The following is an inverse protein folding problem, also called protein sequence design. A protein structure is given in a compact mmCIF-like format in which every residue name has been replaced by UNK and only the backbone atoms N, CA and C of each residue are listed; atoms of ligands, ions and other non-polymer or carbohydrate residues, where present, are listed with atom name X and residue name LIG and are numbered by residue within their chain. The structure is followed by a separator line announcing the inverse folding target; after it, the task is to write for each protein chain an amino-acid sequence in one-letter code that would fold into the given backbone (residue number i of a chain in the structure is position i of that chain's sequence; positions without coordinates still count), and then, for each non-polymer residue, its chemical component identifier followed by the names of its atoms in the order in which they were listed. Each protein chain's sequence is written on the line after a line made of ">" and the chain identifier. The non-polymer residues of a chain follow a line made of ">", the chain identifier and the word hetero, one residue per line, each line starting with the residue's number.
data_IF_731807591962
#
_entry.id   IF_731807591962
#
_cell.length_a   1.000
_cell.length_b   1.000
_cell.length_c   1.000
_cell.angle_alpha   90.00
_cell.angle_beta   90.00
_cell.angle_gamma   90.00
#
_symmetry.space_group_name_H-M   'P 1'
#
loop_
_entity.id
_entity.type
_entity.pdbx_description
1 polymer ?
#
# COMPACT_ATOMS: atom_id res chain seq x y z
N UNK A 1 -16.55 -25.39 44.62
CA UNK A 1 -16.69 -25.79 43.17
C UNK A 1 -15.75 -25.24 43.07
N UNK A 2 -14.58 -25.69 41.98
CA UNK A 2 -13.48 -25.05 41.15
C UNK A 2 -13.78 -25.60 39.57
N UNK A 3 -13.50 -24.21 38.97
CA UNK A 3 -13.28 -24.19 37.23
C UNK A 3 -11.92 -23.91 37.21
N UNK A 4 -11.25 -25.11 36.13
CA UNK A 4 -9.87 -24.87 35.82
C UNK A 4 -10.19 -25.45 34.06
N UNK A 5 -9.16 -24.57 33.26
CA UNK A 5 -9.46 -24.95 31.82
C UNK A 5 -7.59 -25.46 31.99
N UNK A 6 -7.80 -26.63 31.13
CA UNK A 6 -6.89 -27.70 30.86
C UNK A 6 -6.61 -27.94 29.55
N UNK A 7 -5.62 -27.76 28.82
CA UNK A 7 -5.11 -27.81 27.37
C UNK A 7 -5.34 -29.67 27.14
N UNK A 8 -5.62 -29.93 26.07
CA UNK A 8 -5.56 -31.60 25.27
C UNK A 8 -4.98 -32.37 26.10
N UNK A 9 -3.97 -31.98 26.20
CA UNK A 9 -2.68 -33.21 26.84
C UNK A 9 -3.11 -33.15 28.25
N UNK A 10 -4.01 -32.64 29.11
CA UNK A 10 -4.47 -32.21 30.19
C UNK A 10 -3.70 -31.26 30.98
N UNK A 11 -2.71 -31.06 30.69
CA UNK A 11 -1.80 -29.93 31.62
C UNK A 11 -2.86 -28.52 31.58
N UNK A 12 -2.89 -27.36 32.61
CA UNK A 12 -3.19 -26.58 32.96
C UNK A 12 -3.06 -25.46 32.59
N UNK A 13 -3.85 -24.58 31.49
CA UNK A 13 -3.95 -23.88 30.87
C UNK A 13 -4.77 -22.19 31.55
N UNK A 14 -5.38 -22.26 32.28
CA UNK A 14 -5.79 -20.70 33.17
C UNK A 14 -5.54 -21.32 34.94
N UNK A 15 -5.34 -20.08 35.77
CA UNK A 15 -5.55 -19.86 36.75
C UNK A 15 -7.14 -20.41 37.65
N UNK A 16 -6.96 -21.18 38.46
CA UNK A 16 -7.91 -21.95 38.98
C UNK A 16 -8.97 -20.97 39.82
N UNK A 17 -10.08 -20.94 39.01
CA UNK A 17 -11.30 -20.11 40.03
C UNK A 17 -12.12 -21.23 40.81
N UNK A 18 -11.66 -20.53 41.84
CA UNK A 18 -12.51 -21.19 43.01
C UNK A 18 -13.59 -20.47 44.06
N UNK A 19 -15.37 -21.32 43.78
CA UNK A 19 -16.49 -20.60 44.12
C UNK A 19 -17.14 -21.55 45.47
N UNK A 20 -16.81 -20.90 46.68
CA UNK A 20 -16.86 -21.39 47.55
C UNK A 20 -18.97 -21.39 47.87
N UNK A 21 -19.11 -22.95 48.37
CA UNK A 21 -21.15 -22.56 48.43
C UNK A 21 -21.10 -22.68 49.70
N UNK A 22 -21.85 -22.09 50.17
CA UNK A 22 -21.97 -21.93 51.95
C UNK A 22 -23.61 -21.78 52.28
N UNK A 23 -23.89 -22.93 53.28
CA UNK A 23 -25.18 -23.13 53.10
C UNK A 23 -26.41 -22.85 51.95
N UNK A 24 -26.26 -23.76 51.29
CA UNK A 24 -26.56 -23.90 50.12
C UNK A 24 -26.83 -22.90 48.83
N UNK A 25 -25.95 -21.33 49.56
CA UNK A 25 -25.91 -20.14 48.93
C UNK A 25 -25.07 -20.57 47.74
N UNK A 26 -25.54 -19.91 46.26
CA UNK A 26 -24.42 -19.39 45.73
C UNK A 26 -23.75 -18.04 45.93
N UNK A 27 -22.39 -18.26 45.60
CA UNK A 27 -21.75 -16.68 45.73
C UNK A 27 -22.40 -15.83 44.26
N UNK A 28 -22.09 -14.76 44.84
CA UNK A 28 -22.72 -13.37 43.56
C UNK A 28 -22.35 -13.73 42.43
N UNK A 29 -21.05 -13.81 42.29
CA UNK A 29 -20.11 -14.45 40.85
C UNK A 29 -20.60 -15.38 39.98
N UNK A 30 -21.79 -16.36 40.24
CA UNK A 30 -22.52 -17.79 39.99
C UNK A 30 -24.13 -17.39 40.03
N UNK A 31 -24.60 -16.47 40.86
CA UNK A 31 -26.10 -16.25 40.42
C UNK A 31 -26.58 -16.31 39.36
N UNK A 32 -25.86 -15.52 38.05
CA UNK A 32 -26.44 -15.60 37.11
C UNK A 32 -26.29 -16.37 36.07
N UNK A 33 -25.04 -17.42 36.74
CA UNK A 33 -24.69 -18.65 36.11
C UNK A 33 -24.96 -19.79 35.97
N UNK A 34 -25.58 -20.03 37.28
CA UNK A 34 -25.98 -21.22 38.06
C UNK A 34 -26.93 -21.14 38.68
N UNK A 35 -27.67 -22.40 38.94
CA UNK A 35 -29.01 -22.48 40.03
C UNK A 35 -28.53 -23.98 40.78
N UNK A 36 -28.82 -23.79 41.77
CA UNK A 36 -28.49 -24.58 42.71
C UNK A 36 -30.15 -25.04 43.56
N UNK A 37 -30.79 -26.51 42.95
CA UNK A 37 -31.71 -26.75 43.65
C UNK A 37 -31.67 -28.21 44.17
N UNK A 38 -31.96 -28.86 44.08
CA UNK A 38 -31.66 -30.56 43.98
C UNK A 38 -30.06 -31.02 43.14
N UNK A 39 -29.88 -30.11 42.37
CA UNK A 39 -28.99 -30.03 41.67
C UNK A 39 -27.96 -29.09 41.42
N UNK A 40 -27.20 -28.67 41.25
CA UNK A 40 -26.12 -27.65 40.49
C UNK A 40 -26.31 -27.65 39.10
N UNK A 41 -27.05 -26.66 38.82
CA UNK A 41 -26.79 -26.38 36.70
C UNK A 41 -25.96 -25.39 36.56
N UNK A 42 -25.13 -25.27 36.02
CA UNK A 42 -24.56 -24.24 35.54
C UNK A 42 -24.42 -24.19 33.65
N UNK A 43 -25.04 -22.85 33.53
CA UNK A 43 -24.72 -22.20 31.97
C UNK A 43 -24.02 -20.98 31.98
N UNK A 44 -23.07 -21.36 30.26
CA UNK A 44 -22.21 -19.68 30.07
C UNK A 44 -21.66 -19.53 31.25
N UNK A 45 -21.13 -20.16 32.24
CA UNK A 45 -20.01 -19.42 33.09
C UNK A 45 -18.82 -18.83 32.58
N UNK A 46 -18.48 -17.90 32.95
CA UNK A 46 -17.25 -17.11 32.00
C UNK A 46 -16.12 -17.84 32.38
N UNK A 47 -15.24 -18.71 31.55
CA UNK A 47 -14.03 -19.26 31.78
C UNK A 47 -12.72 -18.17 32.00
N UNK A 48 -12.91 -17.16 30.87
CA UNK A 48 -11.93 -16.06 31.08
C UNK A 48 -10.43 -16.44 29.87
N UNK A 49 -10.81 -17.38 29.17
CA UNK A 49 -9.92 -18.08 28.02
C UNK A 49 -10.03 -17.18 26.80
N UNK A 50 -9.02 -16.22 27.04
CA UNK A 50 -8.32 -15.10 25.38
C UNK A 50 -7.83 -15.33 24.69
N UNK A 51 -7.22 -17.01 25.06
CA UNK A 51 -6.17 -16.72 23.91
C UNK A 51 -6.95 -18.02 22.63
N UNK A 52 -6.61 -17.96 21.54
CA UNK A 52 -6.36 -18.91 20.79
C UNK A 52 -5.81 -20.35 20.99
N UNK A 53 -6.94 -21.42 21.00
CA UNK A 53 -6.10 -22.44 21.23
C UNK A 53 -7.21 -23.77 21.51
N UNK A 54 -7.00 -24.85 21.70
CA UNK A 54 -7.98 -25.98 22.06
C UNK A 54 -8.17 -25.95 23.74
N UNK A 55 -9.36 -25.76 24.32
CA UNK A 55 -9.38 -26.18 25.56
C UNK A 55 -10.30 -27.41 26.07
N UNK A 56 -10.12 -27.87 27.53
CA UNK A 56 -11.19 -28.33 27.67
C UNK A 56 -11.42 -27.76 29.43
N UNK A 57 -12.95 -27.20 29.47
CA UNK A 57 -13.11 -27.23 31.06
C UNK A 57 -13.20 -28.14 32.20
N UNK A 58 -12.59 -28.26 33.14
CA UNK A 58 -12.89 -29.26 34.16
C UNK A 58 -13.99 -28.34 35.29
N UNK A 59 -15.07 -28.96 35.54
CA UNK A 59 -15.55 -28.34 36.35
C UNK A 59 -15.64 -29.34 38.15
N UNK A 60 -15.29 -29.12 39.17
CA UNK A 60 -14.78 -30.27 40.23
C UNK A 60 -15.94 -29.60 41.38
N UNK A 61 -16.62 -30.18 41.51
CA UNK A 61 -17.87 -29.92 43.07
C UNK A 61 -16.95 -30.83 44.14
N UNK A 62 -16.79 -29.92 45.18
CA UNK A 62 -16.07 -30.27 46.46
C UNK A 62 -16.54 -30.25 47.64
N UNK A 63 -17.40 -31.59 48.23
CA UNK A 63 -18.26 -31.80 49.41
C UNK A 63 -17.19 -30.97 50.66
N UNK A 64 -17.96 -30.71 51.67
CA UNK A 64 -17.58 -29.87 52.85
C UNK A 64 -16.91 -30.80 53.90
N UNK A 65 -17.57 -31.70 54.07
CA UNK A 65 -17.59 -32.77 54.80
C UNK A 65 -18.58 -34.45 54.80
N UNK A 66 -18.38 -35.45 54.45
CA UNK A 66 -17.93 -36.66 54.78
C UNK A 66 -16.93 -37.53 54.53
N UNK A 67 -16.34 -38.43 55.53
CA UNK A 67 -15.51 -39.11 55.22
C UNK A 67 -15.74 -39.60 54.24
N UNK A 68 -15.34 -39.78 52.84
CA UNK A 68 -15.54 -40.87 51.86
C UNK A 68 -16.35 -40.81 51.04
N UNK A 69 -16.93 -39.05 50.58
CA UNK A 69 -17.11 -38.75 49.46
C UNK A 69 -16.00 -37.90 48.80
N UNK A 70 -16.32 -38.45 47.36
CA UNK A 70 -15.42 -38.13 46.27
C UNK A 70 -15.43 -37.39 45.64
N UNK A 71 -14.63 -36.46 45.15
CA UNK A 71 -14.91 -35.29 44.15
C UNK A 71 -15.58 -35.27 42.87
N UNK A 72 -16.91 -34.88 42.32
CA UNK A 72 -17.74 -34.74 41.35
C UNK A 72 -16.84 -34.13 40.41
N UNK A 73 -15.96 -34.40 39.57
CA UNK A 73 -15.85 -33.64 38.27
C UNK A 73 -16.48 -34.07 36.67
N UNK A 74 -16.35 -32.86 36.11
CA UNK A 74 -17.12 -32.79 34.63
C UNK A 74 -16.42 -31.77 33.71
N UNK A 75 -15.83 -32.79 32.82
CA UNK A 75 -15.64 -32.22 31.67
C UNK A 75 -16.36 -31.75 30.46
N UNK A 76 -15.60 -30.47 29.64
CA UNK A 76 -16.55 -29.97 28.49
C UNK A 76 -16.06 -30.81 27.41
N UNK A 77 -16.52 -31.41 26.26
CA UNK A 77 -15.60 -31.76 24.88
C UNK A 77 -14.76 -30.78 24.84
N UNK A 78 -14.08 -30.50 24.05
CA UNK A 78 -12.91 -29.88 23.46
C UNK A 78 -13.68 -28.28 22.71
N UNK A 79 -13.03 -27.28 23.19
CA UNK A 79 -13.29 -26.19 22.38
C UNK A 79 -12.36 -25.39 22.06
N UNK A 80 -12.34 -24.97 20.52
CA UNK A 80 -11.29 -24.24 19.65
C UNK A 80 -12.02 -23.24 19.50
N UNK A 81 -11.28 -22.31 20.39
CA UNK A 81 -11.16 -20.45 20.29
C UNK A 81 -9.80 -20.26 18.76
N UNK A 82 -10.33 -19.40 18.08
CA UNK A 82 -9.63 -19.10 16.91
C UNK A 82 -9.18 -18.13 17.10
N UNK A 83 -7.83 -17.78 16.54
CA UNK A 83 -7.16 -16.93 16.79
C UNK A 83 -8.01 -15.33 16.22
N UNK A 84 -7.86 -14.12 16.51
CA UNK A 84 -8.52 -13.01 16.10
C UNK A 84 -8.06 -12.55 14.68
N UNK A 85 -8.62 -12.46 13.73
CA UNK A 85 -7.99 -12.10 12.51
C UNK A 85 -7.31 -11.06 12.45
N UNK A 86 -6.35 -11.10 11.53
CA UNK A 86 -5.32 -9.98 11.29
C UNK A 86 -6.03 -9.04 10.89
N UNK A 87 -5.50 -7.26 11.84
CA UNK A 87 -6.48 -6.52 10.81
C UNK A 87 -6.21 -6.24 9.39
N UNK A 88 -7.11 -6.18 8.48
CA UNK A 88 -6.87 -5.78 6.83
C UNK A 88 -5.56 -4.53 6.93
N UNK A 89 -4.99 -4.83 5.93
CA UNK A 89 -4.05 -3.91 5.44
C UNK A 89 -5.03 -2.59 4.82
N UNK A 90 -4.74 -1.47 5.16
CA UNK A 90 -5.54 -0.03 4.69
C UNK A 90 -5.21 -0.04 2.78
N UNK A 91 -6.07 0.37 2.43
CA UNK A 91 -5.76 0.54 0.99
C UNK A 91 -5.18 1.60 0.51
N UNK A 92 -4.23 1.50 -0.58
CA UNK A 92 -3.55 2.35 -1.04
C UNK A 92 -3.64 2.46 -1.97
N UNK A 93 -4.34 4.41 -1.82
CA UNK A 93 -5.25 5.28 -2.68
C UNK A 93 -4.13 6.81 -2.32
N UNK A 94 -3.95 7.44 -3.43
CA UNK A 94 -3.51 9.06 -3.90
C UNK A 94 -4.22 9.44 -4.02
N UNK A 95 -4.59 10.46 -2.74
CA UNK A 95 -6.29 11.55 -3.09
C UNK A 95 -5.48 12.43 -4.17
N UNK A 96 -4.06 13.24 -4.22
CA UNK A 96 -3.54 14.21 -5.28
C UNK A 96 -2.23 13.81 -5.67
N UNK A 97 -1.51 14.18 -6.24
CA UNK A 97 -0.07 14.21 -6.51
C UNK A 97 -0.41 15.71 -7.69
N UNK A 98 0.27 16.95 -7.28
CA UNK A 98 1.06 18.32 -7.91
C UNK A 98 1.48 18.90 -8.25
N UNK A 99 1.92 19.05 -8.87
CA UNK A 99 2.94 20.02 -9.70
C UNK A 99 2.82 21.26 -9.70
N UNK A 100 3.37 22.65 -8.88
CA UNK A 100 2.45 23.71 -9.07
C UNK A 100 1.19 23.58 -8.97
N UNK A 101 0.81 23.45 -8.41
CA UNK A 101 -0.82 22.86 -8.48
C UNK A 101 -1.32 22.85 -9.31
N UNK A 102 -1.14 21.84 -10.40
CA UNK A 102 -1.82 21.75 -11.21
C UNK A 102 -1.48 19.71 -11.20
N UNK A 103 -3.11 19.48 -11.33
CA UNK A 103 -2.83 17.53 -11.16
C UNK A 103 -2.37 16.57 -11.76
N UNK A 104 -1.12 16.20 -11.81
CA UNK A 104 -0.44 15.49 -12.26
C UNK A 104 -1.55 13.92 -13.07
N UNK A 105 -2.43 13.68 -12.66
CA UNK A 105 -3.48 13.03 -13.33
C UNK A 105 -3.65 13.32 -14.47
N UNK A 106 -4.13 14.49 -14.87
CA UNK A 106 -4.66 15.33 -16.47
C UNK A 106 -3.50 15.26 -16.91
N UNK A 107 -2.14 15.37 -16.53
CA UNK A 107 -0.71 16.16 -17.80
C UNK A 107 0.02 15.16 -17.02
N UNK A 108 1.05 14.20 -17.22
CA UNK A 108 1.88 13.51 -16.60
C UNK A 108 3.22 13.89 -17.52
N UNK A 109 3.22 15.49 -17.98
CA UNK A 109 4.37 15.63 -19.00
C UNK A 109 4.23 17.32 -18.91
N UNK A 110 5.63 18.03 -18.40
CA UNK A 110 5.29 19.21 -18.40
C UNK A 110 6.67 19.99 -19.48
N UNK A 111 6.83 20.89 -19.93
CA UNK A 111 8.18 21.49 -20.67
C UNK A 111 8.02 22.84 -19.66
N UNK A 112 9.10 22.89 -19.40
CA UNK A 112 9.46 24.49 -18.77
C UNK A 112 10.79 25.38 -19.61
N UNK A 113 10.35 26.27 -20.29
CA UNK A 113 11.02 27.46 -21.30
C UNK A 113 11.67 28.04 -20.10
N UNK A 114 13.58 28.06 -20.37
CA UNK A 114 14.41 28.70 -19.27
C UNK A 114 14.42 30.04 -19.95
N UNK A 115 14.20 31.52 -19.52
CA UNK A 115 14.96 32.56 -19.95
C UNK A 115 16.34 32.29 -20.33
N UNK A 116 17.28 33.17 -20.82
CA UNK A 116 18.20 33.63 -21.67
C UNK A 116 19.53 33.20 -20.21
N UNK A 117 19.16 33.88 -19.37
CA UNK A 117 19.89 34.61 -18.20
C UNK A 117 19.85 32.78 -17.30
N UNK A 118 18.97 31.31 -17.75
CA UNK A 118 19.67 29.93 -17.12
C UNK A 118 19.15 30.07 -15.71
N UNK A 119 18.31 30.77 -15.19
CA UNK A 119 18.37 31.06 -13.86
C UNK A 119 17.55 29.74 -13.33
N UNK A 120 18.04 28.48 -12.12
CA UNK A 120 17.39 27.97 -11.59
C UNK A 120 15.76 27.79 -11.82
N UNK A 121 14.80 26.95 -12.10
CA UNK A 121 13.28 27.16 -11.87
C UNK A 121 13.13 26.72 -10.71
N UNK A 122 12.34 27.06 -10.30
CA UNK A 122 12.43 25.93 -8.72
C UNK A 122 10.27 25.48 -9.00
N UNK A 123 9.99 24.65 -8.77
CA UNK A 123 8.77 24.30 -8.83
C UNK A 123 7.71 23.39 -7.71
N UNK A 124 7.41 23.82 -6.94
CA UNK A 124 6.35 22.80 -5.83
C UNK A 124 5.73 21.91 -5.81
N UNK A 125 6.00 20.88 -5.20
CA UNK A 125 5.62 18.90 -5.43
C UNK A 125 4.87 19.00 -4.31
N UNK A 126 3.28 19.04 -4.59
CA UNK A 126 2.43 18.79 -3.85
C UNK A 126 1.91 17.16 -3.46
N UNK A 127 2.00 16.91 -2.36
CA UNK A 127 0.64 15.03 -2.18
C UNK A 127 -0.40 15.57 -1.11
N UNK A 128 -0.96 14.72 -1.42
CA UNK A 128 -1.52 13.89 -0.10
C UNK A 128 -2.08 12.15 -0.83
N UNK A 129 -2.14 11.35 0.20
CA UNK A 129 -2.37 10.02 0.04
C UNK A 129 -3.52 9.88 1.56
N UNK A 130 -4.52 8.52 1.37
CA UNK A 130 -5.38 8.25 1.97
C UNK A 130 -4.43 8.33 3.53
N UNK A 131 -4.52 8.21 4.69
CA UNK A 131 -3.92 8.26 5.74
C UNK A 131 -4.01 6.95 6.58
N UNK A 132 -3.13 6.24 7.10
CA UNK A 132 -3.44 5.11 7.24
C UNK A 132 -1.98 4.26 8.11
N UNK A 133 -1.87 4.05 9.41
CA UNK A 133 -1.03 3.44 10.01
C UNK A 133 0.60 2.67 10.06
N UNK A 134 -0.24 1.83 8.60
CA UNK A 134 0.51 1.69 7.76
C UNK A 134 1.16 1.39 6.19
N UNK A 135 0.90 2.84 6.50
CA UNK A 135 1.22 3.49 4.98
C UNK A 135 2.43 4.09 4.94
N UNK A 136 3.51 3.85 3.77
CA UNK A 136 4.65 4.52 3.70
C UNK A 136 4.46 4.85 2.51
N UNK A 137 4.89 6.21 2.52
CA UNK A 137 5.17 7.41 1.36
C UNK A 137 6.67 7.41 0.91
N UNK A 138 6.96 7.55 -0.37
CA UNK A 138 8.04 7.63 -1.01
C UNK A 138 8.02 8.61 -2.10
N UNK A 139 8.90 9.70 -2.02
CA UNK A 139 8.89 10.65 -2.67
C UNK A 139 9.93 10.81 -3.64
N UNK A 140 10.51 10.30 -5.08
CA UNK A 140 11.66 10.22 -5.75
C UNK A 140 11.72 11.90 -6.86
N UNK A 141 12.91 12.33 -6.47
CA UNK A 141 13.98 11.85 -5.97
C UNK A 141 14.56 12.04 -4.21
N UNK A 142 13.63 12.50 -3.91
CA UNK A 142 13.41 12.96 -2.17
C UNK A 142 13.84 11.88 -1.27
N UNK A 143 13.18 10.66 -1.49
CA UNK A 143 13.10 9.16 -1.14
C UNK A 143 11.91 9.75 0.23
N UNK A 144 12.23 9.06 1.52
CA UNK A 144 10.71 8.95 2.39
C UNK A 144 10.67 10.20 2.92
N UNK A 145 9.48 9.97 2.66
CA UNK A 145 8.18 11.44 3.27
C UNK A 145 7.25 11.55 4.90
N UNK A 146 7.80 11.50 6.16
CA UNK A 146 7.56 11.63 6.73
C UNK A 146 5.76 11.45 6.97
N UNK A 147 4.83 12.35 5.98
CA UNK A 147 3.81 12.85 6.18
C UNK A 147 2.87 11.95 5.26
N UNK A 148 1.73 11.62 5.46
CA UNK A 148 0.76 11.47 4.15
C UNK A 148 0.64 12.63 3.47
N UNK A 149 0.32 14.13 3.60
CA UNK A 149 0.21 14.94 2.91
C UNK A 149 1.56 16.04 3.29
N UNK A 150 2.05 16.61 2.23
CA UNK A 150 3.08 17.54 2.33
C UNK A 150 3.21 18.08 0.68
N UNK A 151 4.28 18.79 1.08
CA UNK A 151 4.62 19.52 -0.33
C UNK A 151 6.21 19.90 0.02
N UNK A 152 6.83 19.80 -1.23
CA UNK A 152 7.94 20.13 -1.30
C UNK A 152 8.76 20.94 -2.82
N UNK A 153 9.88 21.54 -2.20
CA UNK A 153 10.39 22.67 -3.56
C UNK A 153 11.83 21.65 -4.28
N UNK A 154 11.42 21.90 -5.51
CA UNK A 154 12.45 21.04 -6.53
C UNK A 154 13.00 22.27 -7.57
N UNK A 155 14.13 22.34 -7.25
CA UNK A 155 15.16 23.09 -8.54
C UNK A 155 15.17 22.32 -9.72
N UNK A 156 14.78 22.86 -10.79
CA UNK A 156 14.81 22.16 -12.05
C UNK A 156 16.32 22.49 -12.53
N UNK A 157 16.83 21.43 -13.38
CA UNK A 157 18.47 21.53 -13.24
C UNK A 157 18.54 22.43 -14.97
N UNK A 158 19.86 23.05 -14.70
CA UNK A 158 20.11 23.68 -16.13
C UNK A 158 19.87 23.19 -17.38
N UNK A 159 18.82 23.89 -18.30
CA UNK A 159 18.29 23.04 -19.44
C UNK A 159 19.48 22.98 -20.44
N UNK A 160 19.92 22.28 -21.52
CA UNK A 160 18.59 21.25 -21.54
C UNK A 160 18.76 19.85 -20.98
N UNK A 161 17.26 19.49 -19.87
CA UNK A 161 17.58 18.62 -18.97
C UNK A 161 15.74 18.25 -19.05
N UNK A 162 16.13 16.55 -18.68
CA UNK A 162 14.93 16.42 -18.15
C UNK A 162 15.09 15.30 -16.74
N UNK A 163 13.46 15.42 -16.04
CA UNK A 163 14.01 14.93 -14.68
C UNK A 163 11.93 13.76 -14.54
N UNK A 164 12.14 13.33 -14.23
CA UNK A 164 11.03 12.25 -13.62
C UNK A 164 10.54 12.17 -12.14
N UNK A 165 9.56 12.98 -11.45
CA UNK A 165 8.90 13.07 -9.96
C UNK A 165 8.23 11.59 -9.76
N UNK A 166 8.49 11.02 -8.74
CA UNK A 166 7.36 9.78 -8.78
C UNK A 166 7.59 10.09 -7.36
N UNK A 167 6.13 9.82 -7.01
CA UNK A 167 4.91 9.49 -5.60
C UNK A 167 4.78 8.24 -5.50
N UNK A 168 5.43 7.64 -4.90
CA UNK A 168 4.72 6.16 -4.55
C UNK A 168 4.44 5.63 -3.06
N UNK A 169 3.55 5.28 -2.78
CA UNK A 169 2.29 4.65 -1.72
C UNK A 169 2.84 3.51 -1.61
N UNK A 170 2.76 2.74 -0.62
CA UNK A 170 3.03 1.32 0.03
C UNK A 170 2.06 0.76 1.31
N UNK A 171 1.32 -0.05 1.19
CA UNK A 171 1.04 -0.56 2.85
C UNK A 171 1.67 -1.86 3.03
N UNK A 172 1.71 -1.94 4.31
CA UNK A 172 2.54 -3.29 5.02
C UNK A 172 2.08 -4.69 4.33
N UNK A 173 0.72 -4.71 3.50
CA UNK A 173 0.27 -6.02 2.43
C UNK A 173 1.23 -6.41 1.40
N UNK A 174 2.43 -4.69 1.24
CA UNK A 174 3.23 -4.91 0.12
C UNK A 174 2.47 -4.59 -1.77
N UNK A 175 1.12 -4.35 -1.45
CA UNK A 175 0.04 -3.17 -2.26
C UNK A 175 0.96 -1.77 -2.75
N UNK A 176 0.83 -0.99 -3.90
CA UNK A 176 1.69 -0.37 -4.26
C UNK A 176 0.88 0.44 -5.43
N UNK A 177 0.46 1.75 -5.51
CA UNK A 177 0.03 2.80 -6.26
C UNK A 177 1.13 3.67 -7.01
N UNK A 178 1.96 4.31 -8.03
CA UNK A 178 2.64 5.08 -8.29
C UNK A 178 2.02 6.02 -9.11
N UNK A 179 2.56 7.16 -8.83
CA UNK A 179 1.85 8.57 -10.15
C UNK A 179 3.35 9.07 -10.22
N UNK A 180 4.15 9.46 -11.73
CA UNK A 180 4.39 10.22 -12.06
C UNK A 180 4.76 11.49 -12.85
N UNK A 181 5.67 12.11 -12.92
CA UNK A 181 5.62 13.22 -13.79
C UNK A 181 6.53 13.51 -14.26
N UNK A 182 6.89 13.55 -15.42
CA UNK A 182 8.46 14.15 -15.96
C UNK A 182 8.01 15.35 -17.00
N UNK A 183 8.88 16.00 -16.47
CA UNK A 183 9.33 17.63 -16.72
C UNK A 183 10.93 17.95 -17.83
N UNK A 184 10.14 18.21 -18.63
CA UNK A 184 11.46 18.78 -19.44
C UNK A 184 11.51 20.12 -19.35
N UNK A 185 13.05 20.62 -19.27
CA UNK A 185 13.80 22.04 -19.28
C UNK A 185 13.97 21.97 -20.92
N UNK A 186 13.80 23.10 -21.36
CA UNK A 186 14.39 23.50 -22.89
C UNK A 186 15.04 24.78 -22.71
N UNK A 187 16.06 24.82 -23.44
CA UNK A 187 16.71 26.51 -24.19
C UNK A 187 15.82 27.30 -24.92
N UNK A 188 15.13 28.36 -24.51
CA UNK A 188 14.79 29.45 -25.46
C UNK A 188 15.48 29.84 -26.78
N UNK A 189 14.53 29.04 -27.63
CA UNK A 189 15.51 29.23 -28.99
C UNK A 189 14.76 30.27 -29.69
N UNK A 190 15.06 31.71 -29.11
CA UNK A 190 14.39 32.71 -30.32
C UNK A 190 14.56 32.46 -32.34
N UNK A 191 13.75 31.92 -32.98
CA UNK A 191 13.72 31.34 -34.12
C UNK A 191 14.03 32.73 -35.02
N UNK A 192 14.66 33.38 -35.58
CA UNK A 192 14.94 34.80 -35.81
C UNK A 192 13.57 34.58 -37.22
N UNK A 193 13.13 35.72 -36.64
CA UNK A 193 11.91 36.02 -37.86
C UNK A 193 12.75 36.40 -38.96
N UNK A 194 12.10 35.44 -40.41
CA UNK A 194 12.75 36.19 -41.56
C UNK A 194 12.44 37.89 -41.81
N UNK A 195 13.14 38.41 -42.24
CA UNK A 195 13.55 39.28 -42.35
C UNK A 195 12.32 39.49 -43.82
N UNK A 196 11.56 41.17 -43.46
CA UNK A 196 10.82 41.15 -44.39
C UNK A 196 11.78 42.29 -45.43
N UNK A 197 11.74 42.00 -46.64
CA UNK A 197 13.01 42.34 -47.68
C UNK A 197 12.27 43.70 -47.85
N UNK A 198 12.84 44.85 -47.56
CA UNK A 198 12.81 45.94 -47.46
C UNK A 198 12.47 46.70 -49.39
N UNK A 199 12.00 47.25 -49.99
CA UNK A 199 11.83 47.56 -51.96
C UNK A 199 12.84 49.15 -51.86
N UNK A 200 13.54 48.31 -52.68
CA UNK A 200 14.23 49.63 -53.13
C UNK A 200 15.23 49.50 -54.42
N UNK A 201 15.00 49.56 -55.50
CA UNK A 201 16.09 49.70 -57.09
C UNK A 201 16.68 48.96 -57.69
N UNK A 202 16.31 48.45 -58.76
CA UNK A 202 16.93 48.99 -59.78
C UNK A 202 18.09 49.41 -60.56
N UNK A 203 19.22 48.63 -61.29
CA UNK A 203 19.48 47.73 -62.61
C UNK A 203 20.58 47.62 -62.88
N UNK A 204 20.91 47.10 -64.07
CA UNK A 204 21.02 45.60 -64.97
C UNK A 204 22.43 45.14 -65.28
N UNK A 205 21.54 44.41 -65.61
CA UNK A 205 22.66 43.48 -66.85
C UNK A 205 22.98 41.44 -66.30
N UNK A 206 22.97 40.68 -67.51
CA UNK A 206 22.60 40.58 -68.10
C UNK A 206 22.32 38.54 -68.93
N UNK A 207 22.20 38.26 -69.69
CA UNK A 207 21.89 37.24 -70.71
C UNK A 207 21.81 35.69 -70.01
N UNK A 208 21.05 35.11 -70.04
CA UNK A 208 20.57 33.67 -69.66
C UNK A 208 21.28 33.27 -71.46
N UNK A 209 20.96 32.00 -71.70
CA UNK A 209 20.34 31.14 -71.53
C UNK A 209 20.89 28.98 -71.60
N UNK A 210 19.72 28.50 -70.76
CA UNK A 210 19.51 27.05 -71.90
C UNK A 210 19.28 25.88 -70.30
N UNK A 211 18.28 25.39 -70.97
CA UNK A 211 17.51 23.92 -70.59
C UNK A 211 16.42 23.57 -69.93
N UNK A 212 15.22 23.53 -70.38
CA UNK A 212 14.20 22.12 -70.38
C UNK A 212 14.21 21.45 -68.98
N UNK A 213 13.06 21.78 -68.77
CA UNK A 213 11.99 20.50 -67.72
C UNK A 213 11.72 19.83 -68.89
N UNK A 214 10.78 18.18 -69.03
CA UNK A 214 10.00 17.89 -67.13
C UNK A 214 10.57 16.91 -67.15
N UNK A 215 9.18 16.42 -65.82
CA UNK A 215 9.27 14.94 -65.41
C UNK A 215 8.64 14.79 -64.05
N UNK A 216 6.77 15.17 -64.23
CA UNK A 216 6.37 14.87 -62.76
C UNK A 216 5.67 13.29 -62.80
N UNK A 217 6.42 12.61 -61.62
CA UNK A 217 4.98 11.98 -60.68
C UNK A 217 5.05 11.61 -59.10
N UNK A 218 4.25 11.56 -58.52
CA UNK A 218 3.86 11.10 -57.31
C UNK A 218 2.95 10.41 -57.65
N UNK A 219 2.49 9.00 -56.72
CA UNK A 219 2.47 9.30 -55.62
C UNK A 219 3.02 7.35 -54.81
N UNK A 220 2.60 7.27 -53.69
CA UNK A 220 2.69 6.39 -53.28
C UNK A 220 2.75 6.20 -51.33
N UNK A 221 2.16 6.14 -50.62
CA UNK A 221 2.44 5.99 -49.40
C UNK A 221 2.57 4.56 -49.32
N UNK A 222 3.09 4.23 -47.69
CA UNK A 222 2.86 2.97 -47.26
C UNK A 222 3.77 2.56 -46.19
N UNK A 223 3.47 3.02 -44.78
CA UNK A 223 4.20 2.73 -43.47
C UNK A 223 3.62 1.31 -42.83
N UNK A 224 4.06 0.36 -42.31
CA UNK A 224 5.32 -0.26 -41.79
C UNK A 224 5.61 -1.39 -41.75
N UNK A 225 7.06 -1.97 -41.36
CA UNK A 225 7.18 -3.30 -41.63
C UNK A 225 7.28 -3.81 -39.83
N UNK A 226 6.41 -4.74 -39.80
CA UNK A 226 6.36 -5.40 -38.04
C UNK A 226 7.75 -6.50 -38.42
N UNK A 227 8.63 -6.54 -37.13
CA UNK A 227 9.46 -7.65 -36.93
C UNK A 227 9.94 -7.47 -35.33
N UNK A 228 9.19 -8.77 -35.22
CA UNK A 228 9.67 -9.68 -33.61
C UNK A 228 8.21 -9.98 -33.01
N UNK A 229 8.26 -11.11 -32.91
CA UNK A 229 8.12 -12.28 -32.01
C UNK A 229 8.85 -13.84 -31.69
N UNK A 230 10.42 -13.71 -31.31
CA UNK A 230 10.70 -14.82 -30.73
C UNK A 230 12.36 -14.84 -30.36
N UNK A 231 12.43 -14.46 -29.03
CA UNK A 231 13.63 -15.00 -28.09
C UNK A 231 13.22 -15.42 -26.64
N UNK A 232 12.73 -16.27 -26.71
CA UNK A 232 13.01 -16.68 -24.99
C UNK A 232 14.71 -17.38 -24.49
N UNK A 233 14.77 -16.24 -23.13
CA UNK A 233 16.24 -16.42 -23.31
C UNK A 233 15.68 -18.09 -21.70
N UNK A 234 16.99 -19.07 -21.95
CA UNK A 234 17.18 -19.87 -20.84
C UNK A 234 16.97 -19.40 -19.33
N UNK A 235 16.40 -20.37 -19.10
CA UNK A 235 17.01 -20.35 -17.62
C UNK A 235 17.82 -21.52 -16.94
N UNK A 236 19.15 -20.82 -16.14
CA UNK A 236 19.60 -21.68 -15.99
C UNK A 236 19.26 -21.92 -14.43
N UNK A 237 19.11 -23.54 -14.64
CA UNK A 237 19.27 -24.27 -12.96
C UNK A 237 20.13 -24.34 -12.43
N UNK A 238 19.99 -24.29 -10.73
CA UNK A 238 20.86 -23.79 -9.72
C UNK A 238 21.63 -25.63 -9.68
N UNK A 239 22.91 -25.72 -9.58
CA UNK A 239 22.86 -27.47 -9.13
C UNK A 239 23.20 -28.08 -8.14
N UNK A 240 23.16 -29.28 -7.86
CA UNK A 240 22.95 -29.81 -7.21
C UNK A 240 23.68 -30.31 -5.84
N UNK A 241 23.40 -30.05 -4.30
CA UNK A 241 24.66 -30.91 -3.77
C UNK A 241 24.64 -32.43 -3.50
N UNK A 242 26.07 -32.47 -3.62
CA UNK A 242 25.91 -34.15 -2.79
C UNK A 242 25.77 -34.49 -1.82
#
# INVERSE_FOLDING_TARGET
>A
MRLISLAPDGSVNSELKRYPIIDNNLPPQLRNFCTLTTNLICQNLPTGAKQAGDYTFNLTVIPKQVEGETEIAKNTPTVKIKPVPPKPATPVNIIYFKVNNLDVSEKQKYIYEVNKDRQPVDIIVSWQVEDGEDIKVELLPFGDVQKPQGSKNYTLSKPPSSVTITLRVTNKAGEQKTQSVTIDTVEFSRLTQPQTPTPGGTAPGGTAPGGTAPGGTAPGGASPSPSSPDRLSPIELPPKPD
#
